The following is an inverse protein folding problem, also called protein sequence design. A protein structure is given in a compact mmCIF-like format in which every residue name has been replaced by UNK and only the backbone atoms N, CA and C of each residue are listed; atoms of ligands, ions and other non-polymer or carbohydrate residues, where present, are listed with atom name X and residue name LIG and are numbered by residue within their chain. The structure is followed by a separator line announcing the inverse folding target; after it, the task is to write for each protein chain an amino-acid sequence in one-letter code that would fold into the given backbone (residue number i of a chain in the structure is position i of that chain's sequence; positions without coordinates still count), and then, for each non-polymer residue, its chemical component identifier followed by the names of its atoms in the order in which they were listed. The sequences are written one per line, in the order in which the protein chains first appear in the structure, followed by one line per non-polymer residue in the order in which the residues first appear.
data_IF_652377067038
#
_entry.id   IF_652377067038
#
_cell.length_a   1.000
_cell.length_b   1.000
_cell.length_c   1.000
_cell.angle_alpha   90.00
_cell.angle_beta   90.00
_cell.angle_gamma   90.00
#
_symmetry.space_group_name_H-M   'P 1'
#
loop_
_entity.id
_entity.type
_entity.pdbx_description
1 polymer ?
#
# COMPACT_ATOMS: atom_id res chain seq x y z
N UNK A 1 8.18 -20.57 -8.37
CA UNK A 1 6.98 -20.89 -7.37
C UNK A 1 7.34 -21.51 -6.49
N UNK A 2 7.34 -21.51 -4.90
CA UNK A 2 7.02 -22.22 -3.72
C UNK A 2 5.84 -23.21 -3.74
N UNK A 3 6.23 -24.39 -3.09
CA UNK A 3 4.93 -25.10 -2.83
C UNK A 3 3.80 -24.15 -2.35
N UNK A 4 3.92 -23.84 -1.57
CA UNK A 4 2.83 -23.04 -0.46
C UNK A 4 2.89 -21.64 -0.50
N UNK A 5 2.61 -20.86 -1.93
CA UNK A 5 2.87 -19.48 -1.95
C UNK A 5 1.42 -18.98 -1.57
N UNK A 6 0.03 -19.63 -1.93
CA UNK A 6 -0.85 -18.95 -1.02
C UNK A 6 -1.00 -18.92 0.42
N UNK A 7 -0.65 -19.66 1.21
CA UNK A 7 -0.36 -19.29 2.58
C UNK A 7 1.12 -18.21 2.65
N UNK A 8 1.75 -17.94 1.91
CA UNK A 8 3.03 -17.20 2.43
C UNK A 8 2.19 -15.73 2.05
N UNK A 9 1.20 -15.57 0.99
CA UNK A 9 0.84 -14.38 0.39
C UNK A 9 -0.67 -13.81 2.10
N UNK A 10 -1.44 -15.47 2.26
CA UNK A 10 -1.94 -14.54 3.37
C UNK A 10 -1.40 -14.31 4.93
N UNK A 11 -0.28 -14.97 5.11
CA UNK A 11 0.88 -14.31 6.41
C UNK A 11 1.24 -12.78 6.21
N UNK A 12 1.95 -12.71 4.72
CA UNK A 12 2.06 -11.62 4.36
C UNK A 12 1.20 -10.26 4.33
N UNK A 13 0.04 -10.54 3.95
CA UNK A 13 -1.29 -9.90 3.78
C UNK A 13 -1.36 -9.59 5.39
N UNK A 14 -1.83 -10.33 6.08
CA UNK A 14 -1.60 -10.52 7.97
C UNK A 14 -0.94 -9.63 8.18
N UNK A 15 0.50 -9.59 7.99
CA UNK A 15 1.47 -8.95 8.38
C UNK A 15 1.69 -7.30 8.28
N UNK A 16 1.05 -7.15 6.74
CA UNK A 16 0.95 -5.90 6.24
C UNK A 16 -0.58 -5.46 7.34
N UNK A 17 -1.01 -6.05 7.55
CA UNK A 17 -2.47 -5.79 8.40
C UNK A 17 -2.47 -5.05 9.94
N UNK A 18 -1.75 -5.93 10.09
CA UNK A 18 -0.97 -6.00 11.86
C UNK A 18 -0.47 -4.47 12.19
N UNK A 19 0.85 -4.25 11.06
CA UNK A 19 1.17 -2.98 10.66
C UNK A 19 0.85 -1.76 10.41
N UNK A 20 -0.15 -1.89 9.92
CA UNK A 20 -0.93 -0.88 9.00
C UNK A 20 -1.01 0.58 9.66
N UNK A 21 -1.81 0.30 10.96
CA UNK A 21 -2.43 1.42 11.68
C UNK A 21 -1.18 2.29 12.40
N UNK A 22 -0.32 1.25 12.74
CA UNK A 22 1.25 2.00 13.62
C UNK A 22 2.32 2.75 12.56
N UNK A 23 2.08 2.62 11.09
CA UNK A 23 2.77 2.75 10.10
C UNK A 23 2.37 4.29 9.85
N UNK A 24 0.69 4.35 9.91
CA UNK A 24 0.04 5.33 9.67
C UNK A 24 0.05 6.60 10.87
N UNK A 25 -0.25 6.32 11.89
CA UNK A 25 0.25 6.84 13.23
C UNK A 25 1.80 7.37 13.06
N UNK A 26 2.74 6.31 12.80
CA UNK A 26 4.24 7.16 12.86
C UNK A 26 3.75 8.13 11.76
N UNK A 27 3.68 7.86 10.91
CA UNK A 27 3.47 8.81 9.66
C UNK A 27 2.75 10.14 9.83
N UNK A 28 2.26 10.29 10.72
CA UNK A 28 1.14 11.60 10.72
C UNK A 28 2.25 12.33 12.13
N UNK A 29 2.74 11.52 13.14
CA UNK A 29 3.65 11.96 13.96
C UNK A 29 4.88 12.71 13.47
N UNK A 30 5.66 12.12 12.65
CA UNK A 30 7.03 12.52 11.64
C UNK A 30 6.28 14.12 11.09
N UNK A 31 4.93 14.26 10.58
CA UNK A 31 4.80 14.85 9.52
C UNK A 31 4.60 16.42 10.56
N UNK A 32 4.38 16.50 11.73
CA UNK A 32 3.63 17.06 12.82
C UNK A 32 2.37 17.78 12.57
N UNK A 33 2.18 19.77 13.00
CA UNK A 33 0.96 20.36 12.86
C UNK A 33 0.88 20.28 11.42
N UNK A 34 0.09 20.81 10.78
CA UNK A 34 -1.20 20.41 10.87
C UNK A 34 -1.80 19.07 10.58
N UNK A 35 -0.76 17.98 10.50
CA UNK A 35 -1.19 16.52 10.20
C UNK A 35 -1.25 15.92 11.04
N UNK A 36 -1.12 16.43 12.39
CA UNK A 36 -1.54 15.47 13.32
C UNK A 36 -3.06 15.90 14.50
N UNK A 37 -3.05 17.32 13.98
CA UNK A 37 -4.60 17.66 15.08
C UNK A 37 -5.75 17.64 13.57
N UNK A 38 -5.33 17.92 12.23
CA UNK A 38 -6.45 18.05 11.08
C UNK A 38 -6.75 16.52 10.50
N UNK A 39 -6.36 15.32 10.97
CA UNK A 39 -6.27 13.81 9.86
C UNK A 39 -7.07 14.01 9.36
N UNK A 40 -8.83 14.18 9.71
CA UNK A 40 -9.55 14.20 8.82
C UNK A 40 -9.56 14.72 7.49
N UNK A 41 -9.12 15.85 8.01
CA UNK A 41 -9.74 17.20 6.80
C UNK A 41 -8.33 16.56 5.64
N UNK A 42 -7.22 16.75 5.94
CA UNK A 42 -5.94 16.56 5.17
C UNK A 42 -6.07 15.65 4.87
N UNK A 43 -5.79 14.05 5.19
CA UNK A 43 -5.71 12.77 5.17
C UNK A 43 -6.82 11.83 4.54
N UNK A 44 -8.13 12.75 4.28
CA UNK A 44 -8.96 11.98 3.59
C UNK A 44 -8.82 11.75 2.54
N UNK A 45 -8.85 10.26 2.11
CA UNK A 45 -9.24 9.47 1.00
C UNK A 45 -9.77 10.23 -0.55
N UNK A 46 -10.59 11.19 -0.10
CA UNK A 46 -11.46 11.35 -1.06
C UNK A 46 -10.59 12.55 -2.36
N UNK A 47 -10.70 12.26 -3.59
CA UNK A 47 -10.26 13.03 -4.91
C UNK A 47 -9.11 12.69 -5.33
N UNK A 48 -8.57 11.10 -4.98
CA UNK A 48 -7.58 10.55 -5.55
C UNK A 48 -7.67 9.45 -5.94
N UNK A 49 -7.17 8.50 -6.93
CA UNK A 49 -7.65 7.08 -7.80
C UNK A 49 -6.78 6.06 -6.72
N UNK A 50 -7.59 5.20 -5.97
CA UNK A 50 -7.16 4.16 -5.36
C UNK A 50 -7.93 2.80 -6.13
N UNK A 51 -7.41 1.98 -6.49
CA UNK A 51 -7.53 0.68 -7.19
C UNK A 51 -9.14 0.32 -6.37
N UNK A 52 -9.69 -0.41 -7.16
CA UNK A 52 -11.28 -0.74 -6.75
C UNK A 52 -10.70 -2.10 -5.89
N UNK A 53 -10.67 -2.54 -4.31
CA UNK A 53 -11.26 -3.84 -3.92
C UNK A 53 -12.60 -3.85 -2.86
N UNK A 54 -13.14 -4.67 -4.10
CA UNK A 54 -15.16 -4.99 -3.83
C UNK A 54 -14.66 -6.57 -3.19
N UNK A 55 -15.33 -6.53 -1.85
CA UNK A 55 -15.97 -7.95 -1.24
C UNK A 55 -17.11 -8.45 -2.34
N UNK A 56 -17.73 -8.62 -2.74
CA UNK A 56 -18.66 -9.09 -3.90
C UNK A 56 -18.01 -9.78 -4.97
N UNK A 57 -16.87 -10.35 -5.03
CA UNK A 57 -15.70 -11.32 -5.65
C UNK A 57 -16.33 -12.38 -5.99
N UNK A 58 -16.94 -13.32 -7.34
CA UNK A 58 -17.36 -14.41 -7.22
C UNK A 58 -16.23 -15.58 -7.28
N UNK A 59 -14.89 -15.18 -7.90
CA UNK A 59 -14.32 -15.96 -7.80
C UNK A 59 -12.75 -15.72 -7.22
N UNK A 60 -12.43 -16.75 -6.76
CA UNK A 60 -10.43 -16.64 -6.69
C UNK A 60 -9.50 -15.80 -7.40
N UNK A 61 -9.75 -16.44 -8.70
CA UNK A 61 -9.19 -15.82 -9.95
C UNK A 61 -9.23 -13.88 -9.81
N UNK A 62 -10.84 -13.62 -9.49
CA UNK A 62 -10.84 -12.48 -9.56
C UNK A 62 -10.26 -11.32 -8.43
N UNK A 63 -10.64 -12.37 -7.52
CA UNK A 63 -9.84 -11.97 -5.86
C UNK A 63 -8.03 -11.45 -6.13
N UNK A 64 -7.52 -12.98 -7.12
CA UNK A 64 -5.76 -12.30 -6.91
C UNK A 64 -5.47 -11.38 -7.96
N UNK A 65 -6.26 -11.32 -8.86
CA UNK A 65 -5.94 -10.01 -10.04
C UNK A 65 -5.79 -8.74 -8.96
N UNK A 66 -7.27 -8.73 -8.51
CA UNK A 66 -7.39 -7.50 -7.18
C UNK A 66 -6.61 -7.27 -6.33
N UNK A 67 -6.24 -8.28 -5.90
CA UNK A 67 -5.16 -8.25 -5.13
C UNK A 67 -3.60 -7.45 -5.45
N UNK A 68 -3.08 -8.57 -6.48
CA UNK A 68 -2.09 -7.80 -7.75
C UNK A 68 -2.29 -6.19 -7.78
N UNK A 69 -3.54 -6.31 -8.44
CA UNK A 69 -3.45 -4.15 -8.64
C UNK A 69 -3.32 -3.16 -7.51
N UNK A 70 -3.96 -3.71 -6.37
CA UNK A 70 -3.55 -3.34 -5.29
C UNK A 70 -2.23 -3.27 -4.44
N UNK A 71 -1.39 -4.21 -4.54
CA UNK A 71 -0.42 -3.93 -3.97
C UNK A 71 0.78 -3.38 -5.03
N UNK A 72 0.77 -3.50 -6.22
CA UNK A 72 1.59 -3.02 -7.62
C UNK A 72 1.46 -1.40 -7.38
N UNK A 73 -0.15 -0.50 -6.88
CA UNK A 73 -0.44 0.68 -6.93
C UNK A 73 0.12 1.03 -5.32
N UNK A 74 -0.28 -0.24 -4.70
CA UNK A 74 0.93 0.26 -3.22
C UNK A 74 2.13 0.14 -2.92
N UNK A 75 2.85 -0.61 -3.52
CA UNK A 75 4.02 -0.73 -3.85
C UNK A 75 4.87 0.95 -4.65
N UNK A 76 4.23 1.31 -5.53
CA UNK A 76 4.96 1.99 -6.30
C UNK A 76 4.55 3.39 -5.47
N UNK A 77 3.02 3.23 -4.94
CA UNK A 77 2.88 4.70 -3.64
C UNK A 77 4.00 5.06 -2.67
N UNK A 78 4.09 3.78 -1.89
CA UNK A 78 5.07 4.00 -0.73
C UNK A 78 6.62 4.46 -1.54
N UNK A 79 7.13 3.99 -2.41
CA UNK A 79 8.61 4.25 -3.27
C UNK A 79 8.59 5.96 -2.96
N UNK A 80 7.63 6.30 -3.81
CA UNK A 80 7.07 7.63 -3.73
C UNK A 80 7.25 8.50 -2.49
N UNK A 81 6.11 7.74 -1.31
CA UNK A 81 6.26 8.24 -0.20
C UNK A 81 7.44 7.90 1.06
N UNK A 82 8.52 7.33 0.67
CA UNK A 82 9.77 7.04 0.96
C UNK A 82 10.09 8.43 0.50
N UNK A 83 10.98 8.43 -0.65
CA UNK A 83 11.57 9.02 -1.31
C UNK A 83 11.60 10.49 -0.77
N UNK A 84 10.26 10.87 -0.66
CA UNK A 84 9.66 12.36 -0.26
C UNK A 84 9.82 12.25 1.49
N UNK A 85 10.14 11.35 2.27
CA UNK A 85 10.21 11.26 3.62
C UNK A 85 11.43 11.31 3.81
N UNK A 86 12.43 10.73 2.76
CA UNK A 86 14.25 10.65 2.51
C UNK A 86 14.53 12.67 2.56
N UNK A 87 13.05 13.27 1.90
CA UNK A 87 14.09 14.62 1.78
C UNK A 87 13.33 15.38 2.68
N UNK A 88 12.29 15.38 3.36
CA UNK A 88 11.52 15.96 3.90
C UNK A 88 11.34 15.59 5.71
N UNK A 89 11.79 14.61 6.33
CA UNK A 89 12.35 14.00 6.98
C UNK A 89 13.57 13.50 7.16
N UNK A 90 14.82 13.89 7.12
CA UNK A 90 15.86 12.46 6.74
C UNK A 90 16.13 12.32 8.20
N UNK A 91 16.04 12.53 9.44
CA UNK A 91 16.47 11.79 10.89
C UNK A 91 15.35 10.60 11.23
N UNK A 92 14.01 10.92 10.57
CA UNK A 92 13.04 9.76 11.02
C UNK A 92 13.22 8.36 10.80
N UNK A 93 14.18 8.19 11.62
CA UNK A 93 14.70 6.82 11.35
C UNK A 93 13.33 5.32 10.98
N UNK A 94 13.03 5.31 12.23
CA UNK A 94 11.63 4.56 12.45
C UNK A 94 10.82 4.45 11.21
N UNK A 95 10.44 6.05 10.90
CA UNK A 95 9.45 5.93 9.71
C UNK A 95 9.95 5.13 8.44
N UNK A 96 11.11 5.89 7.96
CA UNK A 96 11.72 5.44 6.49
C UNK A 96 12.04 3.82 6.71
N UNK A 97 12.51 3.06 8.08
CA UNK A 97 12.41 1.64 7.65
C UNK A 97 11.29 1.27 8.09
N UNK A 98 10.29 1.61 8.37
CA UNK A 98 9.41 1.03 8.67
C UNK A 98 8.54 1.24 6.93
N UNK A 99 8.82 2.28 6.38
CA UNK A 99 8.31 2.29 5.22
C UNK A 99 9.09 1.67 3.78
N UNK A 100 10.38 1.35 3.71
CA UNK A 100 11.48 0.20 3.31
C UNK A 100 11.07 -0.95 3.65
N UNK A 101 10.59 -1.38 4.97
CA UNK A 101 10.18 -2.98 5.24
C UNK A 101 8.35 -2.80 4.52
N UNK A 102 7.29 -2.22 4.78
CA UNK A 102 6.29 -2.80 4.36
C UNK A 102 6.72 -2.72 2.73
N UNK A 103 7.22 -1.83 2.27
CA UNK A 103 7.88 -1.65 0.37
C UNK A 103 8.14 -3.18 0.18
N UNK A 104 9.46 -3.78 0.98
CA UNK A 104 9.82 -5.17 0.94
C UNK A 104 8.71 -6.29 1.26
N UNK A 105 8.21 -6.25 2.02
CA UNK A 105 6.79 -7.10 2.04
C UNK A 105 5.72 -7.23 0.84
N UNK A 106 5.42 -5.62 0.60
CA UNK A 106 4.82 -5.82 -0.62
C UNK A 106 5.04 -6.64 -2.23
N UNK A 107 6.70 -6.24 -2.10
CA UNK A 107 7.56 -6.69 -3.34
C UNK A 107 7.68 -8.43 -3.30
N UNK A 108 7.29 -8.74 -2.46
CA UNK A 108 6.73 -10.53 -1.73
C UNK A 108 6.05 -10.93 -2.41
N UNK A 109 4.68 -10.37 -1.91
CA UNK A 109 3.22 -10.07 -2.74
C UNK A 109 2.94 -10.17 -3.56
N UNK A 110 3.73 -9.07 -3.93
CA UNK A 110 3.33 -8.59 -5.69
C UNK A 110 3.99 -10.16 -6.44
N UNK A 111 5.19 -10.87 -6.19
CA UNK A 111 6.22 -12.40 -6.41
C UNK A 111 5.51 -13.13 -6.50
N UNK A 112 4.66 -13.33 -5.60
CA UNK A 112 4.14 -14.37 -5.20
C UNK A 112 2.40 -14.47 -5.80
N UNK A 113 1.74 -13.38 -5.85
CA UNK A 113 0.44 -12.64 -6.63
C UNK A 113 0.59 -13.18 -7.97
N UNK A 114 1.46 -13.01 -8.68
CA UNK A 114 2.47 -13.06 -10.29
C UNK A 114 2.34 -14.60 -9.98
N UNK A 115 3.28 -15.03 -9.39
CA UNK A 115 3.05 -16.85 -9.45
C UNK A 115 1.82 -17.69 -9.40
N UNK A 116 0.71 -17.00 -8.50
CA UNK A 116 -0.23 -17.71 -8.94
C UNK A 116 -1.18 -17.42 -9.73
N UNK A 117 -1.21 -16.26 -10.08
CA UNK A 117 -1.87 -15.46 -11.46
C UNK A 117 -1.24 -16.88 -12.59
N UNK A 118 -0.10 -16.83 -12.88
CA UNK A 118 0.93 -17.38 -14.38
C UNK A 118 -0.18 -18.70 -13.84
N UNK A 119 0.32 -19.67 -12.95
CA UNK A 119 0.34 -21.18 -12.97
C UNK A 119 -1.15 -21.64 -12.34
N UNK A 120 -1.74 -21.05 -11.84
CA UNK A 120 -3.25 -21.34 -11.83
C UNK A 120 -4.34 -21.02 -13.11
N UNK A 121 -4.28 -19.63 -13.48
CA UNK A 121 -5.50 -18.70 -13.89
C UNK A 121 -4.43 -18.25 -15.59
N UNK A 122 -3.39 -19.25 -15.87
CA UNK A 122 -2.66 -18.55 -16.75
C UNK A 122 -2.74 -16.99 -17.63
N UNK A 123 -2.28 -16.14 -16.42
CA UNK A 123 -2.79 -14.42 -16.62
C UNK A 123 -1.27 -14.10 -16.06
N UNK A 124 -0.44 -13.55 -17.80
CA UNK A 124 0.97 -13.55 -17.49
C UNK A 124 1.03 -11.73 -17.77
N UNK A 125 -0.01 -11.10 -17.62
CA UNK A 125 -0.11 -9.88 -17.67
C UNK A 125 -1.65 -9.15 -16.59
N UNK A 126 -1.46 -8.46 -16.04
CA UNK A 126 -2.55 -7.63 -15.50
C UNK A 126 -2.26 -6.33 -15.40
N UNK A 127 -2.94 -5.25 -16.01
CA UNK A 127 -3.04 -3.88 -16.52
C UNK A 127 -3.13 -3.21 -14.69
N UNK A 128 -2.69 -2.49 -14.94
CA UNK A 128 -2.51 -1.21 -13.24
C UNK A 128 -2.11 -0.69 -13.49
N UNK A 129 -3.05 0.59 -12.91
CA UNK A 129 -2.66 2.20 -12.88
C UNK A 129 -2.28 2.42 -11.59
N UNK A 130 -1.18 3.31 -11.71
CA UNK A 130 -0.54 3.93 -10.68
C UNK A 130 -1.04 5.46 -10.33
N UNK A 131 -0.66 5.67 -9.17
CA UNK A 131 -1.20 7.14 -8.24
C UNK A 131 -0.61 8.00 -8.81
N UNK A 132 -0.62 9.39 -8.89
CA UNK A 132 -0.03 10.28 -9.56
C UNK A 132 1.31 10.62 -9.00
N UNK A 133 2.37 10.92 -9.64
CA UNK A 133 3.54 11.22 -9.45
C UNK A 133 3.43 12.72 -8.59
N UNK A 134 4.26 12.38 -7.54
CA UNK A 134 4.51 13.15 -6.44
C UNK A 134 6.10 14.48 -7.03
N UNK A 135 6.54 14.35 -8.02
CA UNK A 135 7.49 14.94 -8.44
C UNK A 135 6.93 16.33 -8.69
N UNK A 136 7.92 17.40 -8.46
CA UNK A 136 7.64 18.89 -8.57
C UNK A 136 6.78 19.60 -7.56
N UNK A 137 5.90 18.26 -7.12
CA UNK A 137 4.71 18.97 -5.47
C UNK A 137 5.70 19.72 -4.52
N UNK A 138 5.08 20.81 -3.85
CA UNK A 138 5.48 21.72 -2.75
C UNK A 138 5.26 20.63 -1.66
N UNK A 139 6.14 20.60 -0.97
CA UNK A 139 6.07 19.88 0.43
C UNK A 139 5.01 19.29 0.94
N UNK A 140 4.24 20.35 1.15
CA UNK A 140 2.93 20.23 2.18
C UNK A 140 1.94 19.14 1.08
N UNK A 141 1.81 19.41 -0.39
CA UNK A 141 1.46 18.54 -0.90
C UNK A 141 1.97 17.32 -1.21
N UNK A 142 3.13 16.89 -1.09
CA UNK A 142 3.72 15.75 -0.64
C UNK A 142 3.35 15.03 0.20
N UNK A 143 3.21 15.79 1.42
CA UNK A 143 2.80 14.93 3.02
C UNK A 143 1.39 15.10 2.84
N UNK A 144 0.79 15.54 2.00
CA UNK A 144 -0.39 15.19 1.98
C UNK A 144 -1.30 14.15 1.42
N UNK A 145 -0.50 13.48 -0.08
CA UNK A 145 -0.47 13.03 -0.75
C UNK A 145 -0.06 11.36 0.08
N UNK A 146 1.12 11.05 0.68
CA UNK A 146 1.38 10.59 1.80
C UNK A 146 0.27 10.02 2.81
N UNK A 147 -0.35 11.03 3.43
CA UNK A 147 -0.99 10.63 4.28
C UNK A 147 -2.47 9.87 3.94
N UNK A 148 -2.51 10.74 2.72
CA UNK A 148 -4.09 10.24 2.19
C UNK A 148 -3.90 8.67 1.59
N UNK A 149 -2.71 8.63 1.12
CA UNK A 149 -2.49 6.83 0.17
C UNK A 149 -2.38 5.96 1.43
N UNK A 150 -1.62 6.61 2.95
CA UNK A 150 -1.55 5.26 3.85
C UNK A 150 -2.79 4.90 4.80
N UNK A 151 -3.40 6.81 4.87
CA UNK A 151 -4.80 6.23 5.33
C UNK A 151 -5.76 4.81 4.57
N UNK A 152 -5.75 5.07 3.29
CA UNK A 152 -7.09 4.48 2.49
C UNK A 152 -6.25 2.99 2.52
N UNK A 153 -4.88 2.61 2.65
CA UNK A 153 -3.98 1.51 2.64
C UNK A 153 -4.62 0.65 4.04
N UNK A 154 -4.64 1.44 5.68
CA UNK A 154 -4.96 0.92 6.47
C UNK A 154 -6.79 0.51 6.23
N UNK A 155 -6.84 1.24 5.62
CA UNK A 155 -9.19 0.48 5.33
C UNK A 155 -8.83 -0.61 4.56
N UNK A 156 -7.92 -0.53 3.36
CA UNK A 156 -8.01 -1.69 2.17
C UNK A 156 -7.73 -3.06 2.52
N UNK A 157 -6.27 -3.01 3.59
CA UNK A 157 -5.60 -3.95 3.89
C UNK A 157 -6.27 -4.76 4.66
N UNK A 158 -7.17 -4.06 5.50
CA UNK A 158 -7.93 -4.84 6.46
C UNK A 158 -9.10 -5.41 5.59
N UNK A 159 -9.66 -5.25 4.72
CA UNK A 159 -10.46 -6.25 4.26
C UNK A 159 -9.93 -7.36 2.88
N UNK A 160 -8.34 -6.65 2.82
CA UNK A 160 -7.95 -7.83 2.04
C UNK A 160 -7.59 -9.05 2.93
N UNK A 161 -7.13 -8.49 4.09
CA UNK A 161 -6.50 -9.63 5.03
C UNK A 161 -7.98 -10.40 5.72
N UNK A 162 -8.97 -10.24 5.29
CA UNK A 162 -10.53 -11.04 5.35
C UNK A 162 -10.59 -11.83 4.44
N UNK A 163 -10.22 -11.35 3.63
CA UNK A 163 -10.60 -12.09 1.97
C UNK A 163 -9.86 -13.62 1.71
N UNK A 164 -8.15 -13.14 2.35
CA UNK A 164 -7.49 -14.52 1.80
C UNK A 164 -7.55 -15.76 3.34
#
# INVERSE_FOLDING_TARGET
CRSNVYEQTRKQVALLNATAQDLFSLYLKCQGEPFSSETDKLCSPNGFFFPDFHENRTSEKEVMVAMYKLFAFLNASLGNITRDQEELNPTAKELLDRLHNTTKTTQGLISNLTCLLCKNYNIFQVDVRYGPNSKGKRAFKKKQQGCQVLRKYVQVISHAARIL
#
